data_IF_094724925792
#
_entry.id   IF_094724925792
#
_cell.length_a   1.000
_cell.length_b   1.000
_cell.length_c   1.000
_cell.angle_alpha   90.00
_cell.angle_beta   90.00
_cell.angle_gamma   90.00
#
_symmetry.space_group_name_H-M   'P 1'
#
loop_
_entity.id
_entity.type
_entity.pdbx_description
1 polymer ?
#
# COMPACT_ATOMS: atom_id res chain seq x y z
N UNK A 1 -27.65 -32.17 -30.61
CA UNK A 1 -28.35 -31.71 -29.53
C UNK A 1 -28.74 -32.77 -27.99
N UNK A 2 -27.91 -31.52 -27.38
CA UNK A 2 -28.24 -32.23 -25.48
C UNK A 2 -27.25 -33.33 -24.95
N UNK A 3 -26.12 -33.05 -24.25
CA UNK A 3 -26.36 -33.46 -22.57
C UNK A 3 -26.15 -33.96 -22.32
N UNK A 4 -25.29 -34.59 -20.61
CA UNK A 4 -24.64 -34.32 -19.78
C UNK A 4 -22.80 -35.01 -19.27
N UNK A 5 -22.12 -33.82 -19.52
CA UNK A 5 -21.30 -33.24 -17.54
C UNK A 5 -21.62 -34.15 -17.08
N UNK A 6 -20.62 -35.19 -16.88
CA UNK A 6 -20.62 -35.36 -15.23
C UNK A 6 -19.65 -36.64 -15.22
N UNK A 7 -18.43 -36.09 -14.94
CA UNK A 7 -17.24 -36.88 -14.16
C UNK A 7 -15.89 -35.76 -13.72
N UNK A 8 -16.05 -35.74 -12.49
CA UNK A 8 -14.62 -34.83 -12.10
C UNK A 8 -15.26 -33.92 -10.79
N UNK A 9 -15.83 -35.42 -9.94
CA UNK A 9 -15.58 -35.08 -8.67
C UNK A 9 -15.09 -36.57 -8.31
N UNK A 10 -13.62 -36.12 -7.85
CA UNK A 10 -12.82 -37.48 -7.27
C UNK A 10 -11.08 -37.43 -7.33
N UNK A 11 -10.85 -36.83 -6.02
CA UNK A 11 -9.61 -36.77 -5.84
C UNK A 11 -8.64 -35.85 -5.96
N UNK A 12 -8.61 -35.39 -4.28
CA UNK A 12 -7.50 -34.39 -3.95
C UNK A 12 -8.16 -33.92 -2.40
N UNK A 13 -8.53 -35.46 -1.44
CA UNK A 13 -8.67 -35.12 0.04
C UNK A 13 -7.26 -35.32 0.29
N UNK A 14 -6.21 -34.20 0.61
CA UNK A 14 -5.01 -34.18 0.92
C UNK A 14 -5.22 -34.53 2.25
N UNK A 15 -5.01 -35.15 3.24
CA UNK A 15 -4.91 -34.80 4.60
C UNK A 15 -4.00 -33.94 5.32
N UNK A 16 -4.05 -32.38 5.04
CA UNK A 16 -3.13 -31.61 5.55
C UNK A 16 -4.75 -30.19 6.04
N UNK A 17 -6.00 -30.68 6.03
CA UNK A 17 -6.81 -29.72 6.35
C UNK A 17 -8.02 -29.71 7.70
N UNK A 18 -8.40 -30.93 8.50
CA UNK A 18 -9.31 -31.62 8.95
C UNK A 18 -9.09 -30.85 10.66
N UNK A 19 -7.98 -30.09 11.06
CA UNK A 19 -8.20 -29.87 12.13
C UNK A 19 -8.91 -28.84 13.01
N UNK A 20 -9.09 -27.99 11.99
CA UNK A 20 -9.72 -26.18 12.50
C UNK A 20 -10.46 -25.61 12.21
N UNK A 21 -11.45 -25.96 10.30
CA UNK A 21 -12.85 -25.98 10.43
C UNK A 21 -13.26 -26.36 11.65
N UNK A 22 -13.46 -27.67 12.10
CA UNK A 22 -13.34 -28.35 13.45
C UNK A 22 -13.24 -27.27 14.65
N UNK A 23 -12.27 -26.54 14.57
CA UNK A 23 -12.60 -25.51 16.03
C UNK A 23 -13.17 -24.66 16.41
N UNK A 24 -13.75 -24.24 15.09
CA UNK A 24 -14.94 -22.70 15.49
C UNK A 24 -15.96 -23.70 15.38
N UNK A 25 -16.22 -24.23 14.53
CA UNK A 25 -17.49 -25.32 14.41
C UNK A 25 -17.80 -25.89 16.10
N UNK A 26 -16.50 -26.53 16.91
CA UNK A 26 -16.48 -26.92 18.53
C UNK A 26 -16.53 -25.72 18.97
N UNK A 27 -16.29 -24.49 19.27
CA UNK A 27 -16.58 -23.56 19.87
C UNK A 27 -17.92 -22.74 19.81
N UNK A 28 -18.75 -24.13 20.11
CA UNK A 28 -20.05 -23.43 20.30
C UNK A 28 -20.52 -22.48 21.19
N UNK A 29 -19.67 -21.96 21.66
CA UNK A 29 -20.52 -20.71 22.75
C UNK A 29 -20.26 -19.55 21.97
N UNK A 30 -21.26 -18.59 22.26
CA UNK A 30 -21.28 -17.57 22.32
C UNK A 30 -19.89 -16.79 22.75
N UNK A 31 -19.45 -16.52 23.53
CA UNK A 31 -18.50 -16.20 24.76
C UNK A 31 -17.24 -16.55 23.96
N UNK A 32 -16.87 -17.71 23.56
CA UNK A 32 -15.56 -18.08 22.69
C UNK A 32 -15.38 -17.60 21.50
N UNK A 33 -16.87 -17.74 20.74
CA UNK A 33 -16.44 -17.14 19.36
C UNK A 33 -16.32 -15.41 19.62
N UNK A 34 -17.03 -14.89 20.50
CA UNK A 34 -16.98 -12.99 20.61
C UNK A 34 -15.16 -13.17 20.90
N UNK A 35 -14.41 -13.85 21.90
CA UNK A 35 -12.96 -13.60 22.19
C UNK A 35 -12.35 -13.87 20.86
N UNK A 36 -12.89 -15.08 20.32
CA UNK A 36 -11.97 -14.53 18.85
C UNK A 36 -11.92 -13.64 18.28
N UNK A 37 -13.24 -13.04 18.03
CA UNK A 37 -13.37 -12.01 16.79
C UNK A 37 -12.75 -10.84 17.43
N UNK A 38 -12.98 -10.47 18.99
CA UNK A 38 -12.00 -9.40 19.65
C UNK A 38 -10.52 -9.64 19.40
N UNK A 39 -9.79 -10.84 19.49
CA UNK A 39 -8.70 -11.01 19.29
C UNK A 39 -8.34 -10.74 18.18
N UNK A 40 -9.07 -11.41 17.28
CA UNK A 40 -8.72 -10.82 15.53
C UNK A 40 -8.53 -9.10 14.96
N UNK A 41 -9.53 -8.05 15.90
CA UNK A 41 -10.07 -7.09 15.10
C UNK A 41 -8.81 -6.20 16.15
N UNK A 42 -8.64 -6.97 17.42
CA UNK A 42 -8.00 -5.88 18.35
C UNK A 42 -6.48 -6.32 18.38
N UNK A 43 -6.03 -7.04 17.89
CA UNK A 43 -4.94 -7.66 18.64
C UNK A 43 -3.53 -7.77 17.44
N UNK A 44 -3.05 -6.81 17.12
CA UNK A 44 -2.88 -6.75 15.62
C UNK A 44 -1.30 -7.36 15.22
N UNK A 45 -0.95 -8.25 14.02
CA UNK A 45 0.02 -8.88 13.67
C UNK A 45 1.11 -9.85 14.35
N UNK A 46 1.16 -9.53 15.64
CA UNK A 46 2.22 -10.79 16.68
C UNK A 46 0.85 -12.16 16.94
N UNK A 47 -0.54 -11.81 16.81
CA UNK A 47 -1.18 -12.68 17.57
C UNK A 47 -2.20 -13.26 16.15
N UNK A 48 -2.28 -13.18 14.77
CA UNK A 48 -3.10 -13.37 13.86
C UNK A 48 -2.30 -14.48 12.97
N UNK A 49 -0.97 -14.95 13.60
CA UNK A 49 -0.32 -16.20 12.85
C UNK A 49 -1.47 -17.56 12.89
N UNK A 50 -2.11 -17.61 13.84
CA UNK A 50 -3.02 -18.87 13.89
C UNK A 50 -4.15 -18.52 12.52
N UNK A 51 -3.35 -18.64 11.19
CA UNK A 51 -4.66 -18.78 10.50
C UNK A 51 -5.53 -19.39 9.64
N UNK A 52 -5.09 -20.59 10.15
CA UNK A 52 -6.57 -21.52 9.96
C UNK A 52 -7.62 -21.46 11.22
N UNK A 53 -7.05 -20.63 12.22
CA UNK A 53 -8.51 -20.01 13.37
C UNK A 53 -9.38 -18.72 12.52
N UNK A 54 -9.10 -18.32 12.28
CA UNK A 54 -9.24 -17.35 11.47
C UNK A 54 -10.03 -16.98 10.13
N UNK A 55 -9.10 -18.14 9.40
CA UNK A 55 -10.05 -18.35 7.94
C UNK A 55 -11.67 -18.14 7.74
N UNK A 56 -12.58 -19.11 8.46
CA UNK A 56 -14.13 -19.15 8.65
C UNK A 56 -14.49 -17.36 8.44
N UNK A 57 -13.95 -17.06 9.37
CA UNK A 57 -13.95 -15.34 10.06
C UNK A 57 -13.85 -14.49 8.68
N UNK A 58 -12.73 -14.76 8.48
CA UNK A 58 -12.33 -13.39 6.96
C UNK A 58 -13.12 -13.89 6.20
N UNK A 59 -13.56 -15.73 5.31
CA UNK A 59 -14.34 -15.62 4.30
C UNK A 59 -15.47 -15.00 4.18
N UNK A 60 -16.54 -15.24 5.32
CA UNK A 60 -17.96 -14.81 5.71
C UNK A 60 -17.73 -13.52 5.37
N UNK A 61 -17.25 -12.82 6.15
CA UNK A 61 -17.21 -11.21 6.43
C UNK A 61 -16.48 -10.83 4.79
N UNK A 62 -15.81 -11.14 4.06
CA UNK A 62 -15.32 -10.59 2.98
C UNK A 62 -16.60 -10.41 1.87
N UNK A 63 -17.34 -11.99 2.42
CA UNK A 63 -18.36 -12.25 1.34
C UNK A 63 -20.02 -11.45 1.50
N UNK A 64 -19.98 -11.20 2.77
CA UNK A 64 -20.61 -10.14 3.19
C UNK A 64 -20.88 -8.56 3.22
N UNK A 65 -18.86 -8.17 3.60
CA UNK A 65 -19.01 -6.76 2.91
C UNK A 65 -19.15 -6.72 1.51
N UNK A 66 -18.51 -7.60 0.34
CA UNK A 66 -19.34 -7.31 -0.71
C UNK A 66 -20.40 -7.64 -1.50
N UNK A 67 -21.17 -8.00 -0.77
CA UNK A 67 -22.77 -8.47 -1.14
C UNK A 67 -23.40 -7.00 -0.55
N UNK A 68 -23.15 -6.62 0.27
CA UNK A 68 -23.54 -5.45 1.45
C UNK A 68 -23.02 -3.67 0.94
N UNK A 69 -21.72 -4.06 0.08
CA UNK A 69 -21.34 -2.85 -0.36
C UNK A 69 -21.33 -2.54 -1.93
N UNK A 70 -21.79 -1.16 -2.65
CA UNK A 70 -21.95 -0.81 -3.91
C UNK A 70 -20.07 -0.86 -4.05
N UNK A 71 -18.78 -0.60 -3.35
CA UNK A 71 -18.31 -0.52 -3.93
C UNK A 71 -16.90 -0.30 -2.34
N UNK A 72 -16.05 -0.32 -2.73
CA UNK A 72 -14.52 -0.47 -1.55
C UNK A 72 -14.41 1.39 -0.93
N UNK A 73 -15.08 1.86 -1.65
CA UNK A 73 -14.50 3.66 -1.03
C UNK A 73 -16.21 3.98 -0.90
N UNK A 74 -17.23 2.97 -0.33
CA UNK A 74 -18.56 3.19 -0.08
C UNK A 74 -18.41 3.47 1.99
N UNK A 75 -19.10 4.26 2.48
CA UNK A 75 -19.13 4.17 4.14
C UNK A 75 -19.38 2.63 4.47
N UNK A 76 -18.92 2.12 5.50
CA UNK A 76 -18.93 0.49 6.02
C UNK A 76 -20.37 0.96 6.49
N UNK A 77 -21.60 -0.29 6.24
CA UNK A 77 -23.23 -0.33 7.03
C UNK A 77 -22.79 -0.25 8.71
N UNK A 78 -24.08 0.48 8.83
CA UNK A 78 -24.62 0.57 10.29
C UNK A 78 -24.05 -0.32 10.95
N UNK A 79 -25.15 -1.45 10.36
CA UNK A 79 -25.16 -3.12 10.52
C UNK A 79 -24.36 -4.11 9.81
N UNK A 80 -23.82 -5.24 9.88
CA UNK A 80 -23.11 -5.74 9.83
C UNK A 80 -22.80 -7.05 10.04
N UNK A 81 -23.87 -7.88 9.79
CA UNK A 81 -24.29 -9.14 10.07
C UNK A 81 -23.69 -10.77 9.53
N UNK A 82 -23.17 -11.24 10.31
CA UNK A 82 -22.74 -12.74 10.04
C UNK A 82 -23.81 -13.73 10.37
N UNK A 83 -24.18 -14.67 9.64
CA UNK A 83 -24.70 -15.49 9.60
C UNK A 83 -24.51 -16.98 10.16
N UNK A 84 -24.65 -17.70 10.83
CA UNK A 84 -23.96 -19.14 10.89
C UNK A 84 -22.93 -19.32 11.27
N UNK A 85 -22.40 -18.59 11.87
CA UNK A 85 -20.54 -18.37 12.69
C UNK A 85 -20.18 -19.91 13.49
N UNK A 86 -20.00 -20.72 13.09
CA UNK A 86 -20.13 -21.80 14.31
C UNK A 86 -21.84 -22.45 15.00
N UNK A 87 -22.50 -21.70 14.34
CA UNK A 87 -24.00 -21.89 14.83
C UNK A 87 -24.46 -20.98 15.42
N UNK A 88 -23.48 -19.88 15.42
CA UNK A 88 -24.19 -18.36 16.37
C UNK A 88 -24.32 -17.50 15.04
N UNK A 89 -25.26 -16.03 15.77
CA UNK A 89 -25.36 -14.74 14.99
C UNK A 89 -24.50 -13.90 15.36
N UNK A 90 -23.53 -12.82 14.87
CA UNK A 90 -22.50 -12.74 15.33
C UNK A 90 -22.91 -10.85 14.28
N UNK A 91 -23.27 -9.98 15.36
CA UNK A 91 -23.41 -8.45 14.67
C UNK A 91 -22.82 -7.56 14.81
N UNK A 92 -22.17 -6.59 13.88
CA UNK A 92 -21.08 -5.73 14.01
C UNK A 92 -21.96 -4.16 14.07
N UNK A 93 -22.59 -3.87 15.10
CA UNK A 93 -23.02 -2.35 15.08
C UNK A 93 -22.27 -1.23 15.03
N UNK A 94 -21.74 -0.26 14.18
CA UNK A 94 -21.27 0.65 13.94
C UNK A 94 -22.11 1.98 14.55
N UNK A 95 -20.86 2.59 15.11
CA UNK A 95 -21.70 3.86 15.87
C UNK A 95 -22.50 4.92 14.64
N UNK A 96 -23.26 5.67 14.83
CA UNK A 96 -23.96 6.36 14.01
C UNK A 96 -22.96 7.43 14.19
N UNK A 97 -23.66 8.47 13.09
CA UNK A 97 -22.82 10.09 12.82
C UNK A 97 -22.96 10.66 14.06
N UNK A 98 -23.65 10.22 15.03
CA UNK A 98 -23.11 11.15 16.50
C UNK A 98 -22.24 10.70 17.52
N UNK A 99 -21.91 9.59 17.41
CA UNK A 99 -21.40 8.61 18.47
C UNK A 99 -19.85 9.17 18.74
N UNK A 100 -19.58 9.50 19.59
CA UNK A 100 -18.20 10.46 19.86
C UNK A 100 -17.40 9.17 20.18
N UNK A 101 -17.97 8.03 20.65
CA UNK A 101 -17.09 6.96 21.36
C UNK A 101 -16.31 6.12 20.51
N UNK A 102 -15.94 6.24 19.58
CA UNK A 102 -15.78 5.81 18.34
C UNK A 102 -15.16 4.01 18.28
N UNK A 103 -16.37 3.15 19.03
CA UNK A 103 -16.67 1.59 19.05
C UNK A 103 -17.25 0.80 18.38
N UNK A 104 -16.82 0.03 18.13
CA UNK A 104 -17.88 -0.79 17.38
C UNK A 104 -18.59 -1.85 18.40
N UNK A 105 -19.58 -2.35 18.61
CA UNK A 105 -20.16 -3.14 19.21
C UNK A 105 -20.35 -4.14 18.56
N UNK A 106 -19.79 -5.52 19.14
CA UNK A 106 -19.78 -6.77 18.67
C UNK A 106 -20.70 -7.79 19.48
N UNK A 107 -21.91 -8.45 18.92
CA UNK A 107 -22.31 -9.27 19.71
C UNK A 107 -23.01 -10.29 18.80
N UNK A 108 -22.57 -11.60 19.75
CA UNK A 108 -22.38 -13.31 19.75
C UNK A 108 -23.62 -13.26 20.04
N UNK A 109 -24.65 -14.46 19.28
CA UNK A 109 -26.04 -14.86 20.04
C UNK A 109 -26.16 -15.88 19.71
N UNK A 110 -26.74 -17.25 20.39
CA UNK A 110 -26.91 -18.29 20.17
C UNK A 110 -28.49 -19.13 20.44
N UNK A 111 -29.13 -19.02 20.59
CA UNK A 111 -30.73 -19.34 21.37
C UNK A 111 -31.29 -17.91 21.89
N UNK A 112 -31.05 -18.31 23.46
CA UNK A 112 -31.39 -17.02 24.53
C UNK A 112 -29.58 -16.58 24.96
N UNK A 113 -28.69 -17.07 24.29
CA UNK A 113 -27.38 -16.68 24.70
C UNK A 113 -27.00 -15.89 24.44
N UNK A 114 -26.63 -14.81 24.54
CA UNK A 114 -25.89 -13.74 23.95
C UNK A 114 -24.76 -13.12 24.79
N UNK A 115 -23.36 -12.61 24.28
CA UNK A 115 -22.15 -12.03 24.64
C UNK A 115 -22.42 -10.90 23.64
N UNK A 116 -21.29 -9.52 24.19
CA UNK A 116 -21.64 -8.38 23.53
C UNK A 116 -20.13 -7.22 24.29
N UNK A 117 -19.05 -7.01 23.27
CA UNK A 117 -17.95 -6.41 23.22
C UNK A 117 -17.84 -5.46 22.30
N UNK A 118 -17.06 -4.30 22.82
CA UNK A 118 -16.38 -2.97 21.86
C UNK A 118 -14.99 -3.32 21.62
N UNK A 119 -14.90 -2.98 19.82
CA UNK A 119 -13.56 -2.68 19.63
C UNK A 119 -13.69 -1.61 19.09
N UNK A 120 -12.22 -0.75 18.97
CA UNK A 120 -11.62 0.22 18.54
C UNK A 120 -12.52 0.67 16.83
N UNK A 121 -13.02 1.39 16.36
CA UNK A 121 -13.75 1.46 15.05
C UNK A 121 -12.41 1.81 14.21
N UNK A 122 -11.95 2.50 14.51
CA UNK A 122 -10.64 2.82 13.41
C UNK A 122 -9.65 0.99 13.37
N UNK A 123 -9.85 0.70 13.99
CA UNK A 123 -8.93 -1.25 13.76
C UNK A 123 -10.17 -2.06 13.09
N UNK A 124 -11.51 -1.70 13.53
CA UNK A 124 -12.67 -2.30 12.47
C UNK A 124 -12.71 -2.03 10.81
N UNK A 125 -12.45 -0.63 10.71
CA UNK A 125 -12.53 -0.34 9.24
C UNK A 125 -11.72 -0.75 8.60
N UNK A 126 -10.14 -0.86 9.15
CA UNK A 126 -8.96 -1.05 8.38
C UNK A 126 -9.09 -2.68 7.67
N UNK A 127 -9.74 -3.08 9.08
CA UNK A 127 -9.64 -4.61 8.37
C UNK A 127 -10.67 -4.70 7.77
N UNK A 128 -11.65 -4.71 7.90
CA UNK A 128 -13.08 -4.45 6.67
C UNK A 128 -12.43 -2.97 5.01
N UNK A 129 -11.50 -2.71 5.13
CA UNK A 129 -11.17 -2.29 4.17
C UNK A 129 -10.53 -2.94 3.03
N UNK A 130 -9.17 -3.76 3.96
CA UNK A 130 -8.60 -4.57 3.80
C UNK A 130 -8.98 -6.17 2.94
N UNK A 131 -10.29 -6.44 3.83
CA UNK A 131 -10.76 -7.39 3.13
C UNK A 131 -11.26 -6.96 1.69
N UNK A 132 -12.46 -5.45 1.81
CA UNK A 132 -12.93 -5.47 0.29
C UNK A 132 -11.71 -5.16 -0.65
N UNK A 133 -10.94 -4.72 -0.32
CA UNK A 133 -9.40 -4.39 -0.97
C UNK A 133 -9.18 -5.75 -1.97
N UNK A 134 -8.91 -6.93 -1.25
CA UNK A 134 -8.65 -8.06 -1.56
C UNK A 134 -9.61 -8.78 -2.14
N UNK A 135 -10.78 -8.43 -2.05
CA UNK A 135 -12.34 -9.50 -2.69
C UNK A 135 -12.07 -8.47 -4.41
N UNK A 136 -12.23 -7.42 -4.67
CA UNK A 136 -11.91 -6.56 -5.49
C UNK A 136 -10.91 -6.96 -6.69
N UNK A 137 -9.51 -7.11 -5.70
CA UNK A 137 -8.65 -7.50 -6.91
C UNK A 137 -8.42 -8.58 -6.96
N UNK A 138 -9.36 -10.07 -6.26
CA UNK A 138 -9.00 -11.11 -6.69
C UNK A 138 -7.68 -11.90 -5.59
N UNK A 139 -7.49 -11.30 -4.80
CA UNK A 139 -6.34 -11.58 -3.82
C UNK A 139 -6.94 -12.54 -2.64
N UNK A 140 -5.67 -13.60 -2.38
CA UNK A 140 -6.06 -14.04 -1.68
C UNK A 140 -6.31 -13.62 0.50
N UNK A 141 -7.49 -14.04 1.23
CA UNK A 141 -7.70 -13.82 2.09
C UNK A 141 -6.82 -14.15 2.95
N UNK A 142 -5.27 -14.02 3.04
CA UNK A 142 -4.47 -14.07 4.19
C UNK A 142 -4.88 -13.63 5.44
N UNK A 143 -4.18 -14.62 6.71
CA UNK A 143 -4.58 -13.99 8.11
C UNK A 143 -3.61 -12.82 8.39
N UNK A 144 -2.59 -12.34 7.69
CA UNK A 144 -2.19 -11.18 8.01
C UNK A 144 -2.52 -10.12 7.13
N UNK A 145 -3.34 -9.67 7.55
CA UNK A 145 -3.90 -8.58 6.42
C UNK A 145 -3.79 -7.36 6.45
N UNK A 146 -3.15 -6.48 7.52
CA UNK A 146 -2.59 -5.55 8.11
C UNK A 146 -0.97 -6.10 8.36
N UNK A 147 -0.30 -4.75 8.51
CA UNK A 147 1.04 -4.74 8.95
C UNK A 147 0.63 -4.46 10.48
N UNK A 148 2.20 -4.22 11.00
CA UNK A 148 2.37 -3.94 12.90
C UNK A 148 1.63 -2.46 12.29
N UNK A 149 1.47 -1.49 11.83
CA UNK A 149 1.34 -0.07 11.56
C UNK A 149 -0.21 0.22 11.44
N UNK A 150 -0.67 -1.19 11.12
CA UNK A 150 -2.00 -1.33 10.72
C UNK A 150 -2.48 -0.81 9.26
N UNK A 151 -1.22 -0.50 8.35
CA UNK A 151 -1.80 -0.41 7.16
C UNK A 151 -1.71 -1.50 6.36
N UNK A 152 -2.10 -1.68 5.23
CA UNK A 152 -2.92 -2.87 4.16
C UNK A 152 -1.59 -3.89 4.06
N UNK A 153 -1.26 -5.14 4.36
CA UNK A 153 -0.52 -6.02 3.89
C UNK A 153 -0.70 -6.16 2.72
N UNK A 154 -0.08 -5.70 1.46
CA UNK A 154 -0.16 -6.17 0.10
C UNK A 154 1.00 -6.87 -0.38
N UNK A 155 2.08 -7.14 0.54
CA UNK A 155 3.27 -7.77 -0.10
C UNK A 155 2.95 -8.69 -1.11
N UNK A 156 3.53 -8.81 -2.44
CA UNK A 156 3.61 -9.35 -3.90
C UNK A 156 2.66 -9.46 -4.21
N UNK A 157 1.28 -8.60 -4.17
CA UNK A 157 0.08 -8.59 -4.68
C UNK A 157 0.68 -8.22 -6.39
N UNK A 158 -0.02 -9.01 -6.70
CA UNK A 158 -0.60 -8.76 -8.27
C UNK A 158 -1.18 -8.05 -8.93
N UNK A 159 -0.60 -6.55 -9.15
CA UNK A 159 -1.80 -5.65 -9.17
C UNK A 159 -2.07 -4.86 -10.58
N UNK A 160 -1.38 -5.21 -11.69
CA UNK A 160 -1.32 -4.40 -12.90
C UNK A 160 -2.24 -4.00 -13.08
N UNK A 161 -2.88 -2.60 -13.79
CA UNK A 161 -3.61 -1.83 -14.22
C UNK A 161 -4.69 -1.89 -13.11
N UNK A 162 -4.18 -1.97 -11.73
CA UNK A 162 -4.84 -1.53 -10.84
C UNK A 162 -5.73 0.22 -10.26
N UNK A 163 -6.97 0.16 -10.66
CA UNK A 163 -7.09 1.75 -9.84
C UNK A 163 -7.13 1.83 -8.43
N UNK A 164 -6.12 1.89 -8.25
CA UNK A 164 -6.19 2.76 -6.63
C UNK A 164 -5.72 4.26 -6.77
N UNK A 165 -6.59 5.18 -7.47
CA UNK A 165 -6.53 6.56 -7.38
C UNK A 165 -7.25 7.13 -6.24
N UNK A 166 -6.69 7.58 -5.08
CA UNK A 166 -7.10 8.44 -4.41
C UNK A 166 -7.35 7.44 -3.10
N UNK A 167 -6.20 5.83 -2.77
CA UNK A 167 -6.76 5.41 -1.99
C UNK A 167 -6.01 5.35 -0.58
N UNK A 168 -5.91 4.99 0.47
CA UNK A 168 -5.48 5.63 1.88
C UNK A 168 -4.65 3.90 1.88
N UNK A 169 -3.16 3.95 1.19
CA UNK A 169 -2.40 3.34 1.60
C UNK A 169 -0.87 3.30 2.56
N UNK A 170 -1.28 4.07 2.94
CA UNK A 170 -0.57 4.60 4.37
C UNK A 170 -0.20 3.63 5.16
N UNK A 171 1.15 3.16 5.74
CA UNK A 171 2.08 2.08 5.86
C UNK A 171 1.55 0.65 5.55
N UNK A 172 1.31 0.90 4.27
CA UNK A 172 1.18 -0.51 3.79
C UNK A 172 2.25 -1.12 3.61
N UNK A 173 2.58 -2.61 3.12
CA UNK A 173 3.55 -3.27 2.76
C UNK A 173 3.19 -3.72 1.75
N UNK A 174 3.48 -3.00 0.37
CA UNK A 174 3.49 -3.46 -1.10
C UNK A 174 4.81 -4.18 -1.56
N UNK A 175 5.95 -4.57 -0.28
CA UNK A 175 7.34 -5.16 -1.09
C UNK A 175 7.02 -6.06 -2.23
N UNK A 176 8.09 -6.09 -3.06
CA UNK A 176 8.04 -6.84 -4.19
C UNK A 176 6.09 -7.07 -4.95
N UNK A 177 5.50 -6.23 -4.95
CA UNK A 177 4.52 -5.60 -5.42
C UNK A 177 4.05 -5.60 -7.10
N UNK A 178 3.49 -5.95 -8.04
CA UNK A 178 3.63 -5.43 -9.58
C UNK A 178 2.35 -5.04 -9.56
N UNK A 179 2.49 -3.49 -9.43
CA UNK A 179 1.82 -2.40 -9.56
C UNK A 179 1.76 -1.72 -11.60
N UNK A 180 2.37 -2.56 -12.21
CA UNK A 180 2.70 -1.81 -13.22
C UNK A 180 1.74 -1.55 -14.21
N UNK A 181 1.54 -0.38 -14.59
CA UNK A 181 0.24 0.38 -15.22
C UNK A 181 -0.52 0.80 -13.82
N UNK A 182 -0.43 0.61 -13.18
CA UNK A 182 -1.56 0.84 -12.32
C UNK A 182 -2.10 2.49 -11.84
N UNK A 183 -3.27 2.42 -11.30
CA UNK A 183 -3.56 4.02 -11.13
C UNK A 183 -3.60 5.07 -9.73
N UNK A 184 -2.64 5.72 -9.43
CA UNK A 184 -2.36 5.88 -8.04
C UNK A 184 -2.35 7.07 -7.82
N UNK A 185 -3.11 7.80 -8.47
CA UNK A 185 -3.24 9.38 -8.61
C UNK A 185 -4.05 9.91 -7.26
N UNK A 186 -3.75 10.84 -6.54
CA UNK A 186 -3.87 11.02 -5.69
C UNK A 186 -4.30 10.06 -4.06
N UNK A 187 -3.49 9.49 -4.32
CA UNK A 187 -3.15 8.59 -3.19
C UNK A 187 -2.44 8.39 -2.08
N UNK A 188 -2.72 8.14 -1.00
CA UNK A 188 -1.90 8.16 -0.16
C UNK A 188 -1.11 6.93 0.45
N UNK A 189 0.56 7.22 -0.22
CA UNK A 189 1.38 6.34 0.02
C UNK A 189 2.12 6.61 1.31
N UNK A 190 1.97 7.05 2.27
CA UNK A 190 2.93 7.50 3.37
C UNK A 190 3.57 6.71 4.09
N UNK A 191 4.78 6.86 4.22
CA UNK A 191 5.51 5.26 5.07
C UNK A 191 4.97 3.90 4.84
N UNK A 192 4.72 4.04 3.38
CA UNK A 192 4.67 2.70 2.88
C UNK A 192 5.55 2.06 2.38
N UNK A 193 6.32 0.80 2.11
CA UNK A 193 7.25 -0.15 2.09
C UNK A 193 6.99 -0.36 0.72
N UNK A 194 7.32 -0.05 -0.39
CA UNK A 194 7.28 0.08 -1.66
C UNK A 194 8.44 -0.94 -2.30
N UNK A 195 9.70 -1.49 -1.40
CA UNK A 195 10.51 -2.25 -1.93
C UNK A 195 10.53 -3.10 -2.91
N UNK A 196 11.51 -3.48 -3.31
CA UNK A 196 11.26 -4.05 -4.73
C UNK A 196 10.18 -4.44 -5.61
N UNK A 197 9.30 -3.37 -5.39
CA UNK A 197 7.96 -2.82 -6.40
C UNK A 197 8.31 -2.90 -7.98
N UNK A 198 7.26 -3.40 -8.70
CA UNK A 198 7.48 -2.81 -9.91
C UNK A 198 6.33 -2.57 -10.31
N UNK A 199 6.30 -1.14 -10.38
CA UNK A 199 5.88 -0.34 -11.17
C UNK A 199 5.43 0.62 -12.21
N UNK A 200 6.42 0.03 -13.49
CA UNK A 200 6.81 0.26 -14.73
C UNK A 200 5.38 0.55 -15.37
N UNK A 201 5.69 2.37 -15.63
CA UNK A 201 4.47 3.05 -16.54
C UNK A 201 3.10 2.86 -15.48
N UNK A 202 3.14 2.69 -14.06
CA UNK A 202 2.19 3.34 -13.24
C UNK A 202 1.64 5.15 -13.42
N UNK A 203 0.90 5.65 -12.77
CA UNK A 203 0.55 7.06 -12.61
C UNK A 203 -0.14 7.19 -11.37
N UNK A 204 1.25 7.93 -10.38
CA UNK A 204 1.28 8.42 -9.18
C UNK A 204 0.88 10.03 -9.41
N UNK A 205 0.53 10.85 -10.73
CA UNK A 205 -0.07 11.87 -10.10
C UNK A 205 -0.34 12.54 -9.20
N UNK A 206 0.42 13.56 -8.65
CA UNK A 206 -0.58 14.19 -6.85
C UNK A 206 -0.32 13.59 -5.81
N UNK A 207 0.24 11.95 -6.05
CA UNK A 207 0.62 10.87 -5.12
C UNK A 207 1.47 11.54 -3.63
N UNK A 208 1.17 11.07 -2.81
CA UNK A 208 1.72 11.19 -1.61
C UNK A 208 2.87 10.27 -0.74
N UNK A 209 4.00 10.24 -1.38
CA UNK A 209 4.74 9.57 -0.77
C UNK A 209 5.49 9.59 0.22
N UNK A 210 5.09 10.72 0.86
CA UNK A 210 6.15 11.11 2.26
C UNK A 210 6.85 9.83 2.70
N UNK A 211 8.19 9.97 3.26
CA UNK A 211 8.68 8.59 4.17
C UNK A 211 8.56 7.50 3.42
N UNK A 212 8.17 7.36 2.21
CA UNK A 212 7.47 5.67 1.58
C UNK A 212 9.20 5.15 1.19
N UNK A 213 9.13 4.17 1.47
CA UNK A 213 10.37 2.71 1.26
C UNK A 213 10.56 2.16 -0.03
N UNK A 214 11.31 3.22 -1.11
CA UNK A 214 11.37 2.56 -2.90
C UNK A 214 12.51 1.62 -3.19
N UNK A 215 13.41 1.67 -1.99
CA UNK A 215 14.24 1.07 -2.50
C UNK A 215 14.26 -0.50 -3.12
N UNK A 216 15.61 -0.22 -4.37
CA UNK A 216 15.51 -1.25 -5.55
C UNK A 216 13.73 -1.01 -6.24
N UNK A 217 13.17 -0.27 -6.31
CA UNK A 217 11.80 -0.27 -7.50
C UNK A 217 11.99 0.00 -8.44
N UNK A 218 11.31 -0.47 -9.88
CA UNK A 218 11.09 -0.19 -11.08
C UNK A 218 9.88 0.78 -11.37
N UNK A 219 10.49 2.26 -11.42
CA UNK A 219 9.97 3.28 -11.57
C UNK A 219 9.66 3.83 -13.21
N UNK A 220 10.06 2.63 -13.90
CA UNK A 220 10.51 2.90 -15.52
C UNK A 220 8.90 3.30 -15.93
N UNK A 221 9.21 4.64 -16.94
CA UNK A 221 8.11 5.02 -17.15
C UNK A 221 7.22 5.43 -16.70
N UNK A 222 7.12 5.98 -15.36
CA UNK A 222 6.01 6.32 -14.27
C UNK A 222 5.43 7.61 -14.94
N UNK A 223 4.23 8.08 -14.71
CA UNK A 223 3.91 9.34 -14.32
C UNK A 223 3.86 9.92 -12.83
N UNK A 224 4.80 11.14 -12.52
CA UNK A 224 5.07 11.28 -11.11
C UNK A 224 4.79 12.67 -10.61
N UNK A 225 4.00 13.33 -11.61
CA UNK A 225 3.74 14.76 -11.73
C UNK A 225 2.84 15.12 -10.55
N UNK A 226 3.79 16.21 -9.97
CA UNK A 226 3.33 17.03 -8.66
C UNK A 226 3.48 16.23 -7.79
N UNK A 227 3.93 14.78 -7.54
CA UNK A 227 3.70 13.63 -6.47
C UNK A 227 4.86 14.61 -5.39
N UNK A 228 3.98 14.14 -4.01
CA UNK A 228 5.27 14.21 -2.93
C UNK A 228 6.19 13.00 -2.69
N UNK A 229 7.12 13.06 -2.66
CA UNK A 229 8.29 11.83 -2.20
C UNK A 229 9.34 12.60 -1.46
N UNK A 230 8.48 13.61 -0.43
CA UNK A 230 9.72 14.05 1.02
C UNK A 230 9.88 13.21 1.19
N UNK A 231 11.21 12.93 2.04
CA UNK A 231 11.71 12.23 2.67
C UNK A 231 11.84 10.35 2.09
N UNK A 232 11.13 10.28 1.27
CA UNK A 232 11.27 8.75 0.56
C UNK A 232 12.87 8.27 0.08
N UNK A 233 12.86 6.93 0.39
CA UNK A 233 13.61 6.24 0.21
C UNK A 233 13.64 5.54 -0.87
N UNK A 234 14.96 6.16 -2.37
CA UNK A 234 14.65 5.68 -3.49
C UNK A 234 15.93 5.04 -3.64
N UNK A 235 16.38 5.08 -2.74
CA UNK A 235 18.07 4.53 -2.92
C UNK A 235 17.93 2.90 -4.25
N UNK A 236 19.11 2.54 -4.56
CA UNK A 236 18.77 1.94 -6.13
C UNK A 236 17.73 1.93 -6.66
N UNK A 237 17.03 2.87 -7.05
CA UNK A 237 15.74 2.43 -7.46
C UNK A 237 15.81 3.16 -8.76
N UNK A 238 14.88 2.36 -9.76
CA UNK A 238 15.58 2.95 -11.65
C UNK A 238 13.60 3.83 -11.58
N UNK A 239 14.18 4.86 -12.08
CA UNK A 239 13.33 6.05 -12.37
C UNK A 239 13.65 6.69 -13.95
N UNK A 240 13.86 5.59 -14.63
CA UNK A 240 14.57 5.82 -16.06
C UNK A 240 13.08 6.08 -16.93
N UNK A 241 12.83 6.89 -17.76
CA UNK A 241 11.75 7.84 -18.39
C UNK A 241 10.61 8.03 -17.50
N UNK A 242 10.52 8.36 -16.18
CA UNK A 242 9.64 8.66 -15.51
C UNK A 242 9.23 10.39 -15.64
N UNK A 243 8.34 10.75 -15.59
CA UNK A 243 7.63 12.21 -15.27
C UNK A 243 7.87 12.69 -14.00
N UNK A 244 8.76 13.34 -13.31
CA UNK A 244 8.52 14.17 -12.53
C UNK A 244 8.68 15.46 -12.22
N UNK A 245 8.23 16.24 -13.46
CA UNK A 245 7.93 16.96 -13.46
C UNK A 245 7.16 18.33 -11.95
N UNK A 246 7.76 19.09 -11.33
CA UNK A 246 7.38 19.59 -10.22
C UNK A 246 7.19 18.71 -8.53
N UNK A 247 7.47 17.74 -8.91
CA UNK A 247 8.09 16.65 -8.01
C UNK A 247 8.43 17.08 -6.56
N UNK A 248 8.18 17.09 -5.48
CA UNK A 248 9.02 17.13 -3.84
C UNK A 248 9.58 15.69 -3.79
N UNK A 249 11.14 15.86 -4.34
CA UNK A 249 11.76 14.62 -3.11
C UNK A 249 12.66 15.16 -2.24
N UNK A 250 11.99 16.79 -1.41
CA UNK A 250 12.97 17.03 -0.42
C UNK A 250 13.79 16.17 0.48
N UNK A 251 14.82 16.16 1.32
CA UNK A 251 15.21 15.12 1.88
C UNK A 251 15.49 13.41 1.66
N UNK A 252 15.13 13.69 -0.02
CA UNK A 252 14.78 11.98 -0.29
C UNK A 252 16.22 11.53 -0.16
N UNK A 253 16.20 9.82 -0.24
CA UNK A 253 17.35 9.22 -0.46
C UNK A 253 17.62 8.49 -1.79
N UNK A 254 18.52 9.29 -3.14
CA UNK A 254 18.59 8.63 -4.11
C UNK A 254 20.18 8.13 -4.27
N UNK A 255 20.50 7.58 -3.66
CA UNK A 255 21.89 6.57 -3.57
C UNK A 255 22.01 5.47 -4.50
N UNK A 256 22.73 5.89 -5.68
CA UNK A 256 23.04 4.54 -6.37
C UNK A 256 21.71 4.84 -7.54
N UNK A 257 21.13 5.50 -7.46
CA UNK A 257 19.24 5.37 -8.51
C UNK A 257 20.07 5.44 -9.90
N UNK A 258 19.20 4.89 -10.91
CA UNK A 258 19.47 5.20 -12.24
C UNK A 258 18.20 5.95 -12.63
N UNK A 259 18.74 7.22 -13.51
CA UNK A 259 17.32 8.47 -13.46
C UNK A 259 18.13 8.75 -15.16
N UNK A 260 17.58 7.79 -16.06
CA UNK A 260 17.85 8.53 -17.40
C UNK A 260 16.68 8.31 -18.18
N UNK A 261 16.89 9.68 -18.83
CA UNK A 261 15.58 10.30 -20.19
C UNK A 261 14.05 10.22 -19.03
N UNK A 262 14.67 11.12 -18.18
CA UNK A 262 13.25 11.68 -17.26
C UNK A 262 13.29 12.99 -17.14
N UNK A 263 12.01 13.62 -16.90
CA UNK A 263 11.95 15.16 -16.88
C UNK A 263 11.60 15.22 -15.82
N UNK A 264 12.40 15.89 -15.34
CA UNK A 264 12.09 16.42 -13.47
C UNK A 264 12.42 17.89 -13.96
N UNK A 265 11.76 18.54 -14.36
CA UNK A 265 11.76 20.00 -15.04
C UNK A 265 10.82 20.82 -13.89
N UNK A 266 11.20 21.33 -12.88
CA UNK A 266 10.54 22.09 -11.37
C UNK A 266 11.17 21.54 -10.19
N UNK A 267 11.48 20.19 -10.17
CA UNK A 267 11.93 19.32 -9.00
C UNK A 267 12.23 19.82 -7.85
N UNK A 268 11.78 19.33 -6.96
CA UNK A 268 12.31 19.87 -5.62
C UNK A 268 13.06 18.91 -5.08
N UNK A 269 14.43 18.61 -4.60
CA UNK A 269 15.41 17.91 -4.41
C UNK A 269 16.45 18.75 -2.88
N UNK A 270 15.72 19.65 -2.65
CA UNK A 270 16.41 19.89 -1.29
C UNK A 270 16.85 18.89 -0.42
N UNK A 271 18.00 19.33 -0.25
CA UNK A 271 18.94 18.50 1.00
C UNK A 271 18.74 17.17 0.55
N UNK A 272 18.59 16.59 -0.86
CA UNK A 272 18.37 15.50 -1.25
C UNK A 272 19.46 14.67 -1.57
N UNK A 273 20.08 13.29 -0.72
CA UNK A 273 21.32 12.13 -1.23
C UNK A 273 21.01 11.85 -2.17
N UNK A 274 21.47 12.04 -3.09
CA UNK A 274 22.41 11.92 -4.71
C UNK A 274 23.16 11.05 -5.10
N UNK A 275 24.11 11.02 -4.11
CA UNK A 275 25.54 9.80 -4.13
C UNK A 275 25.41 9.01 -4.56
N UNK A 276 26.52 8.96 -6.02
CA UNK A 276 26.31 7.70 -6.56
C UNK A 276 25.18 7.60 -7.83
N UNK A 277 24.23 8.50 -7.56
CA UNK A 277 23.19 8.64 -8.76
C UNK A 277 23.80 8.80 -9.98
N UNK A 278 22.90 8.29 -11.20
CA UNK A 278 23.32 8.64 -12.32
C UNK A 278 22.52 9.02 -12.98
N UNK A 279 22.61 10.57 -13.49
CA UNK A 279 21.64 11.21 -14.29
C UNK A 279 22.30 11.13 -16.17
N UNK A 280 21.22 10.74 -16.84
CA UNK A 280 21.77 10.51 -18.02
C UNK A 280 20.52 10.93 -19.21
N UNK A 281 20.82 11.75 -20.06
CA UNK A 281 20.12 12.55 -20.93
C UNK A 281 18.55 13.09 -20.28
N UNK A 282 18.51 13.37 -18.88
CA UNK A 282 17.27 13.84 -17.71
C UNK A 282 17.36 15.18 -18.04
N UNK A 283 15.99 15.77 -18.44
CA UNK A 283 15.95 17.12 -18.02
C UNK A 283 15.85 17.78 -16.52
N UNK A 284 16.66 18.52 -16.41
CA UNK A 284 17.10 18.75 -14.98
C UNK A 284 16.24 20.80 -15.00
N UNK A 285 15.85 21.39 -15.56
CA UNK A 285 15.62 22.63 -16.11
C UNK A 285 14.44 23.23 -14.68
N UNK A 286 15.10 24.04 -14.20
CA UNK A 286 14.42 24.57 -13.20
C UNK A 286 14.53 23.87 -12.16
N UNK A 287 15.32 22.49 -11.70
CA UNK A 287 15.67 21.78 -10.64
C UNK A 287 15.81 22.90 -9.34
N UNK A 288 15.33 22.64 -8.01
CA UNK A 288 15.99 22.71 -7.03
C UNK A 288 16.85 21.42 -5.92
N UNK A 289 18.21 21.89 -6.58
CA UNK A 289 19.27 20.97 -5.58
C UNK A 289 19.90 21.17 -4.51
N UNK A 290 18.88 22.54 -3.66
CA UNK A 290 20.03 23.21 -2.80
C UNK A 290 20.01 22.58 -1.46
N UNK A 291 21.72 22.44 -0.83
CA UNK A 291 22.03 22.06 0.01
C UNK A 291 22.05 20.61 0.08
N UNK A 292 21.55 20.13 -1.55
CA UNK A 292 21.64 18.16 -1.92
C UNK A 292 23.37 17.91 -2.03
N UNK A 293 23.54 16.45 -1.34
CA UNK A 293 24.85 15.55 -1.55
C UNK A 293 24.96 15.04 -2.57
N UNK A 294 25.29 16.36 -3.41
CA UNK A 294 25.59 15.55 -5.28
C UNK A 294 27.26 14.58 -5.28
N UNK A 295 27.69 14.23 -3.94
CA UNK A 295 29.20 13.79 -4.37
C UNK A 295 29.11 12.58 -5.17
N UNK A 296 29.73 11.80 -6.05
CA UNK A 296 30.49 11.41 -6.64
C UNK A 296 28.42 11.33 -7.62
N UNK A 297 27.93 12.22 -8.08
CA UNK A 297 26.97 11.95 -8.59
C UNK A 297 27.50 12.34 -10.10
N UNK A 298 26.76 11.44 -11.11
CA UNK A 298 27.10 11.97 -12.79
C UNK A 298 26.26 12.53 -13.41
N UNK A 299 26.35 13.17 -13.95
CA UNK A 299 25.70 14.29 -15.10
C UNK A 299 26.11 13.51 -16.23
N UNK A 300 24.92 13.45 -17.30
CA UNK A 300 25.65 13.34 -18.34
C UNK A 300 24.45 13.55 -19.44
N UNK A 301 24.80 14.54 -20.95
CA UNK A 301 23.79 14.98 -21.49
C UNK A 301 22.14 15.19 -20.95
N UNK A 302 22.68 16.09 -19.63
CA UNK A 302 21.41 16.78 -19.10
C UNK A 302 21.20 18.02 -19.17
N UNK A 303 20.36 18.60 -19.29
CA UNK A 303 19.68 19.84 -19.20
C UNK A 303 20.01 20.56 -17.87
N UNK A 304 19.92 21.83 -17.29
CA UNK A 304 20.18 22.51 -16.33
C UNK A 304 19.87 23.87 -16.07
N UNK A 305 19.24 24.16 -17.30
CA UNK A 305 18.75 25.91 -17.36
C UNK A 305 17.94 26.19 -15.80
N UNK A 306 18.19 26.94 -15.19
CA UNK A 306 17.46 27.88 -14.34
C UNK A 306 17.85 26.76 -12.96
N UNK A 307 18.74 25.32 -13.08
CA UNK A 307 18.64 24.96 -11.83
C UNK A 307 19.24 26.14 -10.67
N UNK A 308 18.99 25.20 -9.43
CA UNK A 308 19.63 25.83 -8.12
C UNK A 308 20.52 24.98 -7.34
N UNK A 309 21.95 25.35 -7.13
CA UNK A 309 22.82 24.39 -6.22
C UNK A 309 23.44 25.08 -4.89
N UNK A 310 22.84 26.51 -4.50
CA UNK A 310 22.68 26.84 -3.51
C UNK A 310 23.20 25.81 -2.13
N UNK A 311 24.65 26.26 -2.01
CA UNK A 311 25.17 24.91 -0.49
C UNK A 311 24.81 23.74 -0.91
N UNK A 312 24.90 23.25 -2.06
CA UNK A 312 25.41 21.99 -2.14
C UNK A 312 26.55 21.09 -2.40
N UNK A 313 26.43 20.29 -1.50
CA UNK A 313 27.93 19.23 -1.60
C UNK A 313 27.84 18.28 -2.86
N UNK A 314 29.47 18.48 -3.04
CA UNK A 314 29.75 18.20 -4.67
C UNK A 314 31.26 17.70 -4.95
N UNK A 315 31.16 16.79 -5.50
CA UNK A 315 32.28 16.56 -5.96
C UNK A 315 33.52 17.72 -6.75
N UNK A 316 34.69 17.84 -7.12
CA UNK A 316 35.32 18.77 -7.62
C UNK A 316 35.15 18.66 -9.52
N UNK A 317 35.06 17.43 -10.43
CA UNK A 317 34.58 17.22 -10.96
C UNK A 317 33.04 17.59 -11.25
N UNK A 318 31.77 17.56 -10.65
CA UNK A 318 30.45 18.06 -11.07
C UNK A 318 30.46 19.65 -10.43
N UNK A 319 31.05 19.87 -9.82
CA UNK A 319 31.42 21.36 -9.25
C UNK A 319 31.70 22.04 -10.91
N UNK A 320 32.95 21.58 -11.53
CA UNK A 320 33.00 21.78 -12.56
C UNK A 320 31.91 22.36 -13.74
N UNK A 321 31.32 20.98 -13.79
CA UNK A 321 30.54 20.80 -14.60
C UNK A 321 28.93 21.90 -13.99
N UNK A 322 28.71 22.38 -13.07
CA UNK A 322 27.66 23.58 -13.11
C UNK A 322 27.90 24.64 -13.66
N UNK A 323 29.53 24.63 -12.75
CA UNK A 323 30.30 26.21 -13.51
C UNK A 323 30.28 26.70 -14.78
N UNK A 324 30.80 25.68 -15.58
CA UNK A 324 30.83 25.98 -17.17
C UNK A 324 28.82 26.63 -17.47
N UNK A 325 27.80 25.66 -17.08
CA UNK A 325 26.53 25.97 -17.28
C UNK A 325 26.20 27.10 -17.15
N UNK A 326 26.52 27.73 -15.75
CA UNK A 326 26.00 29.08 -14.96
C UNK A 326 26.83 30.04 -15.87
N UNK A 327 27.95 30.18 -16.34
CA UNK A 327 28.89 30.77 -17.43
C UNK A 327 28.24 30.97 -18.68
N UNK A 328 27.40 29.86 -19.01
CA UNK A 328 26.70 30.01 -20.13
C UNK A 328 25.61 30.77 -20.71
N UNK A 329 25.02 31.15 -19.50
CA UNK A 329 23.79 31.62 -19.30
C UNK A 329 23.89 33.03 -18.84
N UNK A 330 25.16 33.86 -18.66
CA UNK A 330 25.44 35.03 -18.47
C UNK A 330 25.72 36.35 -19.99
#
# INVERSE_FOLDING_TARGET
MQRSLGSLAGMATSAFGAGTYAAMRQATSPKTILEHIINFFTCGGVRRRNETQYKELIEVMADTLNSSMPGRGAPLPENIILEDMGGCRVEFNLPGENNEAGQVIVRVSKGDNSEAREIPLVSFERICRALLFRTEFSLPQDSVILTAQGGMNLKGAVLPGANLTAENLCDADLSGANLSGALLGNSNLTNACLEDTIMCGAILDHANLTGANLQHASLLGCSMVECNCSGANMNHANVSGANLILADMSGATLQGATIMATDMEGAVLTRANLQKASFISTNLGEVDLSEANLKNTSFKDCTLTGSCTEDATMSTSTQALFNEFYSEDI
#
